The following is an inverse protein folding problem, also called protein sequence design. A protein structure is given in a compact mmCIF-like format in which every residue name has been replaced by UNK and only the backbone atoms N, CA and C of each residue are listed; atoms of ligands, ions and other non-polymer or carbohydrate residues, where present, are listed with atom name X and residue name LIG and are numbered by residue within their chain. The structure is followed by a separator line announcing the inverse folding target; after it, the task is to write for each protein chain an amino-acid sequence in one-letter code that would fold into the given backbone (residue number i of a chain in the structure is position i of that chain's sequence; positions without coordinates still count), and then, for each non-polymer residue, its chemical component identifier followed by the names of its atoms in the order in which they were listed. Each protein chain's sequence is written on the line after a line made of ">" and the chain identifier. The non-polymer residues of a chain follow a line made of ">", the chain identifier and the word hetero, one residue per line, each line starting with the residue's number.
data_IF_453890689612
#
_entry.id   IF_453890689612
#
_cell.length_a   1.000
_cell.length_b   1.000
_cell.length_c   1.000
_cell.angle_alpha   90.00
_cell.angle_beta   90.00
_cell.angle_gamma   90.00
#
_symmetry.space_group_name_H-M   'P 1'
#
loop_
_entity.id
_entity.type
_entity.pdbx_description
1 polymer ?
#
# COMPACT_ATOMS: atom_id res chain seq x y z
N UNK A 1 2.81 -3.70 -25.40
CA UNK A 1 3.16 -2.08 -25.48
C UNK A 1 2.91 -1.60 -24.07
N UNK A 2 4.52 -1.62 -23.89
CA UNK A 2 4.65 -0.92 -22.46
C UNK A 2 4.39 0.87 -22.43
N UNK A 3 3.13 1.03 -22.10
CA UNK A 3 3.18 2.79 -22.51
C UNK A 3 4.44 3.20 -21.65
N UNK A 4 5.12 4.20 -22.36
CA UNK A 4 6.00 4.96 -21.79
C UNK A 4 5.21 6.19 -21.17
N UNK A 5 5.39 6.21 -19.94
CA UNK A 5 5.50 7.17 -19.13
C UNK A 5 5.87 8.72 -19.53
N UNK A 6 5.88 9.58 -20.21
CA UNK A 6 5.94 11.11 -20.15
C UNK A 6 7.21 11.53 -18.45
N UNK A 7 8.59 11.68 -18.89
CA UNK A 7 9.13 12.04 -17.71
C UNK A 7 7.91 13.28 -17.07
N UNK A 8 8.22 14.07 -17.39
CA UNK A 8 6.88 15.01 -16.42
C UNK A 8 5.59 14.53 -15.75
N UNK A 9 4.90 13.38 -16.16
CA UNK A 9 4.00 12.66 -15.71
C UNK A 9 4.36 11.63 -14.29
N UNK A 10 6.00 11.44 -14.74
CA UNK A 10 6.49 10.77 -13.71
C UNK A 10 6.53 12.03 -12.85
N UNK A 11 7.30 13.09 -12.67
CA UNK A 11 7.55 14.12 -11.72
C UNK A 11 6.76 14.31 -10.78
N UNK A 12 5.73 14.44 -11.69
CA UNK A 12 4.44 15.21 -11.00
C UNK A 12 3.61 14.30 -10.49
N UNK A 13 3.87 12.86 -10.64
CA UNK A 13 3.44 11.44 -9.67
C UNK A 13 4.13 12.07 -8.49
N UNK A 14 5.51 11.59 -8.34
CA UNK A 14 6.56 11.80 -7.42
C UNK A 14 6.11 13.33 -6.19
N UNK A 15 6.03 14.18 -6.97
CA UNK A 15 5.63 15.66 -6.46
C UNK A 15 4.36 15.49 -5.83
N UNK A 16 3.38 14.81 -5.90
CA UNK A 16 1.86 14.29 -5.69
C UNK A 16 1.96 13.52 -4.80
N UNK A 17 2.78 12.52 -4.48
CA UNK A 17 3.31 11.45 -3.02
C UNK A 17 3.85 12.10 -2.28
N UNK A 18 4.70 12.78 -2.40
CA UNK A 18 5.56 13.57 -1.74
C UNK A 18 5.33 14.93 -0.75
N UNK A 19 4.24 14.82 -1.00
CA UNK A 19 2.85 15.60 -0.49
C UNK A 19 2.47 15.34 1.33
N UNK A 20 2.77 14.54 1.64
CA UNK A 20 2.28 13.06 2.65
C UNK A 20 3.59 12.19 2.99
N UNK A 21 4.44 11.78 1.82
CA UNK A 21 6.01 10.75 2.29
C UNK A 21 6.86 11.53 1.94
N UNK A 22 8.04 11.02 2.75
CA UNK A 22 9.26 11.21 2.14
C UNK A 22 9.30 10.52 0.87
N UNK A 23 11.06 11.18 0.35
CA UNK A 23 11.29 10.81 -0.83
C UNK A 23 11.56 9.05 -1.05
N UNK A 24 11.78 8.48 0.03
CA UNK A 24 12.22 6.95 -0.45
C UNK A 24 10.61 6.27 -0.32
N UNK A 25 9.94 6.44 0.20
CA UNK A 25 8.47 5.92 0.59
C UNK A 25 7.51 6.60 -0.65
N UNK A 26 7.85 7.48 -1.33
CA UNK A 26 7.30 8.18 -2.76
C UNK A 26 7.99 7.69 -4.08
N UNK A 27 8.96 7.38 -3.58
CA UNK A 27 9.94 6.17 -4.82
C UNK A 27 9.18 4.64 -5.01
N UNK A 28 9.51 4.43 -3.70
CA UNK A 28 8.67 2.85 -3.18
C UNK A 28 7.56 2.48 -3.69
N UNK A 29 6.45 3.64 -3.21
CA UNK A 29 5.57 3.45 -3.94
C UNK A 29 4.94 3.28 -5.49
N UNK A 30 5.93 4.21 -5.85
CA UNK A 30 5.99 3.91 -7.66
C UNK A 30 6.89 2.82 -8.35
N UNK A 31 7.41 2.75 -7.44
CA UNK A 31 7.78 1.08 -8.35
C UNK A 31 6.92 0.01 -7.79
N UNK A 32 6.63 0.04 -6.70
CA UNK A 32 5.75 -1.57 -6.13
C UNK A 32 4.88 -0.89 -6.62
N UNK A 33 4.21 0.06 -7.48
CA UNK A 33 2.59 0.05 -8.31
C UNK A 33 3.37 -0.35 -9.72
N UNK A 34 4.65 -0.38 -9.75
CA UNK A 34 4.88 -0.60 -11.85
C UNK A 34 5.32 -2.07 -11.55
N UNK A 35 5.74 -2.64 -10.83
CA UNK A 35 7.03 -3.64 -10.58
C UNK A 35 6.23 -4.91 -10.40
N UNK A 36 5.76 -4.51 -8.89
CA UNK A 36 4.93 -6.02 -8.30
C UNK A 36 3.05 -6.05 -8.19
N UNK A 37 2.89 -4.57 -8.45
CA UNK A 37 1.23 -4.65 -9.10
C UNK A 37 0.82 -4.57 -10.22
N UNK A 38 2.28 -4.14 -11.26
CA UNK A 38 2.39 -4.15 -12.83
C UNK A 38 0.96 -3.47 -13.14
N UNK A 39 0.45 -2.13 -12.54
CA UNK A 39 -0.38 -1.44 -12.74
C UNK A 39 -0.05 0.22 -12.56
N UNK A 40 1.00 0.76 -13.33
CA UNK A 40 1.37 2.11 -13.47
C UNK A 40 0.44 3.28 -12.60
N UNK A 41 0.76 3.90 -12.00
CA UNK A 41 -0.07 5.27 -11.33
C UNK A 41 -0.15 6.21 -12.68
N UNK A 42 -1.70 6.60 -12.40
CA UNK A 42 -1.83 7.94 -13.62
C UNK A 42 -1.67 9.09 -12.16
N UNK A 43 -1.37 10.23 -12.50
CA UNK A 43 -1.35 11.35 -11.67
C UNK A 43 -2.33 11.59 -10.65
N UNK A 44 -3.74 11.57 -11.05
CA UNK A 44 -4.71 11.46 -10.37
C UNK A 44 -4.77 10.15 -9.44
N UNK A 45 -4.80 8.88 -9.81
CA UNK A 45 -4.36 8.14 -8.72
C UNK A 45 -3.25 8.12 -7.91
N UNK A 46 -2.33 8.93 -7.72
CA UNK A 46 -0.99 9.34 -7.35
C UNK A 46 -1.75 10.05 -5.85
N UNK A 47 -2.29 10.84 -6.34
CA UNK A 47 -3.33 12.25 -5.78
C UNK A 47 -4.30 11.68 -4.70
N UNK A 48 -5.56 10.31 -5.30
CA UNK A 48 -5.98 10.27 -4.49
C UNK A 48 -5.59 9.06 -3.32
N UNK A 49 -4.22 8.34 -3.56
CA UNK A 49 -3.24 7.38 -2.88
C UNK A 49 -2.86 8.61 -1.55
N UNK A 50 -2.24 9.74 -1.99
CA UNK A 50 -1.90 10.87 -1.52
C UNK A 50 -3.00 11.22 0.29
N UNK A 51 -3.70 11.56 -0.40
CA UNK A 51 -5.19 11.99 0.36
C UNK A 51 -5.67 11.03 1.59
N UNK A 52 -5.55 9.58 1.19
CA UNK A 52 -6.13 8.46 1.83
C UNK A 52 -4.52 8.21 2.66
N UNK A 53 -3.12 8.33 2.08
CA UNK A 53 -2.26 8.08 3.58
C UNK A 53 -2.63 9.17 4.42
N UNK A 54 -2.61 10.54 3.96
CA UNK A 54 -3.00 11.63 4.90
C UNK A 54 -4.23 11.42 6.28
N UNK A 55 -5.06 10.94 5.25
CA UNK A 55 -6.25 10.20 6.47
C UNK A 55 -5.50 9.48 7.24
N UNK A 56 -4.62 8.96 7.28
CA UNK A 56 -4.33 7.73 8.67
C UNK A 56 -3.26 8.28 9.88
N UNK A 57 -3.04 9.51 9.53
CA UNK A 57 -2.01 10.69 10.82
C UNK A 57 -0.62 9.93 9.94
N UNK A 58 -0.22 9.13 10.01
CA UNK A 58 1.47 8.66 9.30
C UNK A 58 1.09 8.56 8.10
N UNK A 59 1.65 9.01 7.14
CA UNK A 59 1.79 8.86 5.70
C UNK A 59 2.70 7.88 5.27
N UNK A 60 3.82 7.83 5.82
CA UNK A 60 5.20 6.86 5.83
C UNK A 60 5.04 5.31 6.46
N UNK A 61 3.90 5.40 7.11
CA UNK A 61 3.43 4.02 7.90
C UNK A 61 2.19 3.23 7.20
N UNK A 62 1.37 4.13 6.45
CA UNK A 62 0.57 3.63 5.61
C UNK A 62 1.04 3.11 3.97
N UNK A 63 2.30 3.77 3.80
CA UNK A 63 2.65 3.04 2.44
C UNK A 63 3.60 2.46 2.70
N UNK A 64 4.36 1.98 3.98
CA UNK A 64 4.99 0.70 3.94
C UNK A 64 4.01 -0.13 4.35
N UNK A 65 2.43 -0.15 5.36
CA UNK A 65 1.69 -1.23 5.19
C UNK A 65 0.87 -1.68 4.16
N UNK A 66 1.22 -0.76 2.91
CA UNK A 66 0.54 -0.74 1.49
C UNK A 66 1.59 -1.52 0.78
N UNK A 67 2.67 -1.45 0.84
CA UNK A 67 4.05 -2.01 -0.01
C UNK A 67 4.00 -3.77 0.71
N UNK A 68 4.26 -4.11 2.26
CA UNK A 68 4.07 -4.71 2.76
C UNK A 68 2.83 -5.83 2.60
N UNK A 69 2.15 -5.57 2.28
CA UNK A 69 0.96 -6.09 1.62
C UNK A 69 0.24 -6.74 0.44
N UNK A 70 1.29 -6.05 -0.05
CA UNK A 70 1.11 -5.82 -1.78
C UNK A 70 -0.54 -5.38 -2.27
N UNK A 71 -0.71 -4.49 -1.39
CA UNK A 71 -1.80 -3.41 -1.73
C UNK A 71 -1.96 -2.82 -3.15
N UNK A 72 -3.07 -3.17 -3.36
CA UNK A 72 -3.09 -1.70 -4.88
C UNK A 72 -3.12 -0.11 -4.40
N UNK A 73 -3.84 -0.16 -3.04
CA UNK A 73 -4.43 1.00 -3.27
C UNK A 73 -4.40 1.17 -1.20
N UNK A 74 -5.05 1.98 -0.79
CA UNK A 74 -4.56 2.22 0.75
C UNK A 74 -6.35 2.60 1.36
N UNK A 75 -6.56 2.57 1.98
CA UNK A 75 -8.11 2.95 3.26
C UNK A 75 -7.97 2.43 5.02
N UNK A 76 -8.06 3.26 5.85
CA UNK A 76 -7.89 3.68 7.03
C UNK A 76 -8.75 2.47 7.74
N UNK A 77 -9.69 1.98 6.58
CA UNK A 77 -11.06 1.14 7.30
C UNK A 77 -10.28 -0.14 7.14
N UNK A 78 -9.65 -0.72 6.05
CA UNK A 78 -9.03 -2.22 5.78
C UNK A 78 -8.58 -2.75 6.96
N UNK A 79 -7.87 -1.62 7.80
CA UNK A 79 -6.52 -1.79 8.74
C UNK A 79 -7.62 -2.00 10.17
N UNK A 80 -8.34 -1.00 10.54
CA UNK A 80 -9.65 -1.35 11.61
C UNK A 80 -10.12 -2.23 11.61
N UNK A 81 -10.60 -2.79 10.70
CA UNK A 81 -12.04 -3.90 10.99
C UNK A 81 -11.49 -5.41 10.51
N UNK A 82 -10.21 -5.45 10.44
CA UNK A 82 -9.52 -6.99 10.39
C UNK A 82 -9.21 -7.46 12.01
N UNK A 83 -10.18 -8.71 12.43
CA UNK A 83 -9.67 -8.94 13.48
C UNK A 83 -8.23 -9.67 13.53
N UNK A 84 -7.55 -9.77 14.08
CA UNK A 84 -6.07 -10.74 13.86
C UNK A 84 -6.05 -11.77 13.89
N UNK A 85 -5.93 -11.79 12.63
CA UNK A 85 -5.74 -14.01 12.07
C UNK A 85 -5.73 -14.52 13.89
N UNK A 86 -6.82 -14.74 14.16
CA UNK A 86 -6.66 -16.04 15.28
C UNK A 86 -5.78 -17.12 15.07
N UNK A 87 -4.55 -17.25 15.66
CA UNK A 87 -3.53 -17.94 15.26
C UNK A 87 -4.37 -19.62 15.19
N UNK A 88 -4.63 -20.27 14.07
CA UNK A 88 -5.13 -21.39 13.38
C UNK A 88 -3.98 -21.98 13.68
N UNK A 89 -3.51 -22.09 14.84
CA UNK A 89 -3.18 -23.82 15.71
C UNK A 89 -4.22 -24.50 15.63
N UNK A 90 -3.91 -25.28 14.75
CA UNK A 90 -4.52 -26.76 14.46
C UNK A 90 -5.61 -26.82 15.92
N UNK A 91 -7.05 -26.40 15.80
CA UNK A 91 -7.61 -26.45 16.77
C UNK A 91 -8.28 -28.36 16.25
N UNK A 92 -7.83 -29.10 15.37
CA UNK A 92 -7.85 -30.47 15.47
C UNK A 92 -7.43 -31.41 16.40
N UNK A 93 -5.56 -30.28 16.57
CA UNK A 93 -4.49 -31.45 17.47
C UNK A 93 -5.09 -30.93 18.98
N UNK A 94 -5.27 -30.37 19.66
CA UNK A 94 -5.50 -29.65 20.60
C UNK A 94 -6.89 -30.43 21.41
N UNK A 95 -8.17 -31.24 20.39
CA UNK A 95 -9.20 -31.83 21.10
C UNK A 95 -8.99 -32.83 21.37
N UNK A 96 -7.15 -33.55 20.48
CA UNK A 96 -7.10 -34.89 21.00
C UNK A 96 -6.14 -35.21 21.78
N UNK A 97 -5.61 -33.95 22.41
CA UNK A 97 -4.71 -34.16 23.74
C UNK A 97 -5.30 -34.02 24.99
N UNK A 98 -7.10 -34.06 25.00
CA UNK A 98 -7.46 -34.34 26.29
C UNK A 98 -8.14 -35.80 26.70
N UNK A 99 -7.35 -36.65 26.98
CA UNK A 99 -7.46 -37.31 27.44
C UNK A 99 -6.84 -38.07 28.76
#
# INVERSE_FOLDING_TARGET
>A
MVARMSLETRHAILDALLTVLDEERALAVIEHRRITIRKPLTLYAAKLLAKRFAEWGDGNEAADMMIERTWQGFDSSWVRDRPRPALTGNGMIDALMRH
#
